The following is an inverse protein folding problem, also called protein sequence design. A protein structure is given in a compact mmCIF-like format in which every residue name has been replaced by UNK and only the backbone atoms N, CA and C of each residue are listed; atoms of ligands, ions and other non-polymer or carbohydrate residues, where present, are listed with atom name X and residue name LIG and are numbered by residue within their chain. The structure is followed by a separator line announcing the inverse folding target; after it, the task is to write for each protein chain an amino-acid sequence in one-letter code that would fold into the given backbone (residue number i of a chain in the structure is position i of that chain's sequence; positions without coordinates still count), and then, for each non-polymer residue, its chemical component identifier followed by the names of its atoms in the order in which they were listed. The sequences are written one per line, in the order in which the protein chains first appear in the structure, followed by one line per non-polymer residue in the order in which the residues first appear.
data_IF_292783617473
#
_entry.id   IF_292783617473
#
_cell.length_a   1.000
_cell.length_b   1.000
_cell.length_c   1.000
_cell.angle_alpha   90.00
_cell.angle_beta   90.00
_cell.angle_gamma   90.00
#
_symmetry.space_group_name_H-M   'P 1'
#
loop_
_entity.id
_entity.type
_entity.pdbx_description
1 polymer ?
#
# COMPACT_ATOMS: atom_id res chain seq x y z
N UNK A 1 19.02 -0.89 8.00
CA UNK A 1 17.93 -0.49 8.66
C UNK A 1 17.49 1.19 7.52
N UNK A 2 16.20 1.67 8.12
CA UNK A 2 15.65 3.00 6.53
C UNK A 2 15.12 3.41 7.80
N UNK A 3 15.76 4.49 8.37
CA UNK A 3 14.86 5.51 9.60
C UNK A 3 13.46 6.30 9.17
N UNK A 4 13.44 6.84 7.82
CA UNK A 4 11.87 7.13 6.88
C UNK A 4 11.13 6.65 7.15
N UNK A 5 11.41 5.03 6.13
CA UNK A 5 10.29 4.08 6.71
C UNK A 5 9.82 4.03 7.95
N UNK A 6 10.66 3.57 8.99
CA UNK A 6 10.41 3.45 10.32
C UNK A 6 9.68 4.55 11.24
N UNK A 7 10.15 5.66 11.12
CA UNK A 7 9.61 6.74 11.29
C UNK A 7 7.85 6.79 10.99
N UNK A 8 8.33 6.75 9.68
CA UNK A 8 6.65 6.86 9.02
C UNK A 8 5.74 5.74 9.31
N UNK A 9 6.11 4.39 9.90
CA UNK A 9 5.09 3.71 9.95
C UNK A 9 4.87 4.28 12.07
N UNK A 10 5.83 4.66 13.00
CA UNK A 10 5.38 4.67 14.02
C UNK A 10 4.45 5.93 14.41
N UNK A 11 4.60 6.95 13.00
CA UNK A 11 4.16 7.94 13.64
C UNK A 11 3.02 7.85 12.66
N UNK A 12 2.15 6.75 12.13
CA UNK A 12 1.18 6.04 11.34
C UNK A 12 -0.01 5.82 12.72
N UNK A 13 -1.29 6.09 11.96
CA UNK A 13 -2.58 5.69 12.85
C UNK A 13 -2.40 4.48 13.78
N UNK A 14 -1.64 3.55 13.29
CA UNK A 14 -1.32 2.00 13.16
C UNK A 14 -0.35 1.69 14.37
N UNK A 15 -0.03 2.68 14.97
CA UNK A 15 1.21 3.02 16.26
C UNK A 15 0.71 4.11 17.01
N UNK A 16 0.80 5.17 16.55
CA UNK A 16 0.61 6.14 17.10
C UNK A 16 1.68 7.24 18.23
N UNK A 17 2.97 6.50 17.27
CA UNK A 17 4.00 7.21 18.62
C UNK A 17 3.78 8.90 18.39
N UNK A 18 4.06 10.02 19.02
CA UNK A 18 3.90 11.82 18.94
C UNK A 18 5.27 12.16 18.38
N UNK A 19 5.48 13.07 17.69
CA UNK A 19 6.61 13.94 17.24
C UNK A 19 7.28 13.80 18.32
N UNK A 20 7.04 14.32 19.97
CA UNK A 20 7.47 14.28 21.09
C UNK A 20 8.56 12.72 21.36
N UNK A 21 7.75 11.79 21.27
CA UNK A 21 8.04 10.79 21.92
C UNK A 21 9.01 10.82 20.77
N UNK A 22 9.07 10.77 19.59
CA UNK A 22 10.33 10.19 19.00
C UNK A 22 11.30 11.21 19.20
N UNK A 23 11.38 12.69 19.71
CA UNK A 23 12.73 13.30 19.58
C UNK A 23 13.01 12.97 21.12
N UNK A 24 12.35 12.08 21.22
CA UNK A 24 13.15 12.32 23.14
C UNK A 24 13.75 10.96 23.49
N UNK A 25 12.93 9.35 22.21
CA UNK A 25 13.62 8.41 21.65
C UNK A 25 14.98 8.82 21.42
N UNK A 26 14.67 9.62 20.49
CA UNK A 26 15.89 10.53 19.31
C UNK A 26 17.59 10.94 20.41
N UNK A 27 16.71 11.84 21.02
CA UNK A 27 17.50 12.31 21.96
C UNK A 27 18.15 11.47 23.32
N UNK A 28 18.15 10.61 23.67
CA UNK A 28 18.68 9.56 24.46
C UNK A 28 19.60 8.76 23.68
N UNK A 29 19.49 8.72 22.66
CA UNK A 29 20.69 7.84 21.54
C UNK A 29 20.61 8.28 20.45
N UNK A 30 21.46 9.89 20.16
CA UNK A 30 21.72 10.17 19.31
C UNK A 30 22.09 9.94 18.14
N UNK A 31 23.17 8.93 18.58
CA UNK A 31 23.66 8.23 17.18
C UNK A 31 23.27 6.74 16.59
N UNK A 32 23.84 6.36 15.59
CA UNK A 32 23.13 5.21 14.79
C UNK A 32 22.20 5.02 14.58
N UNK A 33 21.41 4.07 14.07
CA UNK A 33 19.75 4.19 13.20
C UNK A 33 19.03 4.51 14.53
N UNK A 34 17.60 4.50 14.11
CA UNK A 34 16.65 5.04 14.92
C UNK A 34 15.97 3.27 15.53
N UNK A 35 16.12 2.27 14.76
CA UNK A 35 15.52 0.63 15.17
C UNK A 35 16.70 0.82 16.35
N UNK A 36 18.19 1.52 16.74
CA UNK A 36 18.98 1.19 17.46
C UNK A 36 18.46 1.93 18.88
N UNK A 37 17.96 3.52 18.60
CA UNK A 37 17.60 4.42 19.60
C UNK A 37 16.11 3.47 20.37
N UNK A 38 15.52 3.15 19.53
CA UNK A 38 14.42 2.28 19.84
C UNK A 38 14.43 1.40 20.55
N UNK A 39 15.22 0.96 20.38
CA UNK A 39 16.23 -0.93 21.15
C UNK A 39 16.85 -0.27 22.64
N UNK A 40 17.40 0.50 22.49
CA UNK A 40 17.56 1.31 23.80
C UNK A 40 16.77 2.26 24.89
N UNK A 41 15.56 2.25 24.16
CA UNK A 41 14.87 2.82 24.75
C UNK A 41 14.24 2.09 25.90
N UNK A 42 13.82 3.16 27.21
CA UNK A 42 13.29 2.47 28.15
C UNK A 42 11.73 2.58 28.17
N UNK A 43 11.62 3.57 26.84
CA UNK A 43 10.12 3.37 27.29
C UNK A 43 8.94 2.15 26.70
N UNK A 44 8.10 1.77 27.87
CA UNK A 44 7.03 0.84 27.45
C UNK A 44 6.64 0.74 26.06
N UNK A 45 6.29 1.81 25.48
CA UNK A 45 5.67 1.79 24.05
C UNK A 45 6.89 1.66 22.91
N UNK A 46 7.93 1.86 23.05
CA UNK A 46 8.99 0.92 22.12
C UNK A 46 9.39 -0.42 22.60
N UNK A 47 8.90 -0.95 23.58
CA UNK A 47 9.04 -2.40 23.80
C UNK A 47 7.84 -3.23 23.15
N UNK A 48 6.86 -2.82 23.49
CA UNK A 48 5.48 -3.10 22.78
C UNK A 48 5.51 -3.40 21.96
N UNK A 49 6.01 -2.61 20.80
CA UNK A 49 6.17 -2.29 18.99
C UNK A 49 7.59 -2.56 18.93
N UNK A 50 8.43 -3.00 19.22
CA UNK A 50 9.47 -3.72 19.16
C UNK A 50 9.14 -5.73 19.52
N UNK A 51 8.19 -5.80 20.64
CA UNK A 51 7.64 -7.44 20.58
C UNK A 51 6.55 -7.79 19.28
N UNK A 52 6.00 -6.94 18.86
CA UNK A 52 5.33 -7.03 17.51
C UNK A 52 5.85 -7.23 16.70
N UNK A 53 7.30 -6.53 16.16
CA UNK A 53 7.50 -6.43 15.13
C UNK A 53 8.36 -8.00 14.86
N UNK A 54 8.74 -8.21 15.98
CA UNK A 54 9.51 -9.35 15.99
C UNK A 54 8.23 -10.77 16.14
N UNK A 55 7.66 -10.62 16.40
CA UNK A 55 6.02 -11.98 16.07
C UNK A 55 6.12 -11.54 14.35
N UNK A 56 5.54 -10.40 14.24
CA UNK A 56 5.09 -10.31 12.68
C UNK A 56 6.46 -11.04 12.12
N UNK A 57 7.47 -10.51 12.19
CA UNK A 57 9.13 -11.05 11.31
C UNK A 57 9.31 -12.80 11.18
N UNK A 58 9.01 -13.12 12.63
CA UNK A 58 8.36 -14.54 12.69
C UNK A 58 7.53 -15.15 12.13
N UNK A 59 6.19 -14.70 11.77
CA UNK A 59 5.00 -14.75 11.09
C UNK A 59 5.23 -14.49 9.34
N UNK A 60 5.74 -13.84 8.90
CA UNK A 60 6.18 -13.30 7.63
C UNK A 60 7.05 -14.53 7.25
N UNK A 61 7.82 -15.50 7.77
CA UNK A 61 9.00 -16.73 7.61
C UNK A 61 8.04 -17.88 6.85
N UNK A 62 7.21 -17.98 7.48
CA UNK A 62 6.28 -19.07 7.28
C UNK A 62 4.95 -18.84 6.97
N UNK A 63 4.43 -17.73 6.75
CA UNK A 63 3.00 -17.35 6.50
C UNK A 63 3.22 -16.76 4.92
N UNK A 64 1.90 -17.15 4.17
CA UNK A 64 1.75 -16.43 2.68
C UNK A 64 1.26 -14.93 3.01
N UNK A 65 1.88 -14.07 2.19
CA UNK A 65 2.19 -12.60 1.80
C UNK A 65 0.40 -12.26 2.07
N UNK A 66 -0.16 -12.73 1.62
CA UNK A 66 -1.66 -12.53 1.36
C UNK A 66 -2.17 -12.19 2.77
N UNK A 67 -2.06 -14.13 3.47
CA UNK A 67 -2.09 -14.16 5.01
C UNK A 67 -1.81 -13.45 5.45
N UNK A 68 -0.44 -12.99 5.75
CA UNK A 68 0.23 -12.24 6.69
C UNK A 68 -0.46 -10.40 6.47
N UNK A 69 -0.85 -9.94 5.34
CA UNK A 69 -1.59 -9.32 5.27
C UNK A 69 -2.62 -8.92 5.93
N UNK A 70 -3.78 -10.16 5.82
CA UNK A 70 -4.83 -10.28 6.22
C UNK A 70 -5.34 -10.28 7.62
N UNK A 71 -4.06 -11.02 8.32
CA UNK A 71 -3.63 -11.21 9.42
C UNK A 71 -3.40 -9.31 10.40
N UNK A 72 -2.49 -8.43 9.68
CA UNK A 72 -2.51 -7.41 10.18
C UNK A 72 -3.46 -6.31 10.13
N UNK A 73 -4.23 -6.87 9.04
CA UNK A 73 -6.02 -6.30 8.53
C UNK A 73 -6.00 -6.10 9.72
N UNK A 74 -6.62 -7.30 10.58
CA UNK A 74 -7.65 -7.19 11.62
C UNK A 74 -6.78 -7.52 12.41
N UNK A 75 -5.87 -7.35 13.16
CA UNK A 75 -5.19 -7.22 14.37
C UNK A 75 -4.63 -5.93 14.83
N UNK A 76 -4.47 -5.23 13.63
CA UNK A 76 -4.41 -3.40 13.49
C UNK A 76 -6.03 -2.73 13.90
N UNK A 77 -6.45 -2.88 12.78
CA UNK A 77 -7.96 -2.88 12.65
C UNK A 77 -7.82 -1.89 11.50
N UNK A 78 -6.89 -2.51 10.19
CA UNK A 78 -6.37 -1.27 9.79
C UNK A 78 -7.61 -0.97 8.67
N UNK A 79 -8.69 -1.61 8.23
CA UNK A 79 -9.51 -1.42 7.24
C UNK A 79 -10.85 -0.29 8.18
N UNK A 80 -10.21 0.18 9.33
CA UNK A 80 -11.55 0.63 10.00
C UNK A 80 -10.60 2.01 9.99
N UNK A 81 -9.77 1.68 11.03
CA UNK A 81 -8.49 3.35 10.72
C UNK A 81 -8.96 3.93 9.64
N UNK A 82 -8.14 3.54 8.78
CA UNK A 82 -8.24 3.79 7.25
C UNK A 82 -9.77 4.63 6.60
N UNK A 83 -10.56 3.40 6.63
CA UNK A 83 -12.07 3.87 6.23
C UNK A 83 -12.60 5.16 6.90
N UNK A 84 -12.26 5.51 8.46
CA UNK A 84 -12.94 6.48 9.29
C UNK A 84 -11.89 7.98 9.02
N UNK A 85 -11.05 7.78 8.08
CA UNK A 85 -10.34 9.03 7.57
C UNK A 85 -11.22 9.72 6.47
N UNK A 86 -10.97 10.67 6.06
CA UNK A 86 -11.24 11.45 4.90
C UNK A 86 -10.87 10.55 3.37
N UNK A 87 -11.96 10.41 2.58
CA UNK A 87 -11.69 9.50 1.57
C UNK A 87 -11.70 8.44 1.57
N UNK A 88 -12.04 7.60 2.70
CA UNK A 88 -11.87 6.14 3.94
C UNK A 88 -12.80 5.12 2.63
N UNK A 89 -13.34 4.92 1.76
CA UNK A 89 -14.18 4.25 0.59
C UNK A 89 -12.57 4.04 0.12
N UNK A 90 -12.43 4.79 -0.72
CA UNK A 90 -11.09 4.93 -1.36
C UNK A 90 -10.03 3.79 -0.28
N UNK A 91 -9.32 4.72 0.21
CA UNK A 91 -8.40 4.12 1.00
C UNK A 91 -8.51 2.54 1.75
N UNK A 92 -9.88 2.22 1.79
CA UNK A 92 -10.38 0.40 2.21
C UNK A 92 -10.12 -0.28 0.48
N UNK A 93 -10.94 0.53 -0.20
CA UNK A 93 -10.72 -0.12 -2.04
C UNK A 93 -9.04 -0.36 -2.22
N UNK A 94 -8.24 0.53 -1.96
CA UNK A 94 -6.95 0.50 -2.79
C UNK A 94 -6.18 -0.64 -1.34
N UNK A 95 -6.46 -0.94 0.28
CA UNK A 95 -6.11 -1.75 0.93
C UNK A 95 -6.65 -3.21 0.34
N UNK A 96 -7.84 -3.19 -0.19
CA UNK A 96 -8.40 -5.00 -0.53
C UNK A 96 -7.26 -5.06 -1.71
N UNK A 97 -7.42 -4.23 -2.67
CA UNK A 97 -6.55 -4.49 -3.76
C UNK A 97 -4.77 -4.79 -3.63
N UNK A 98 -4.40 -4.13 -2.54
CA UNK A 98 -3.15 -4.73 -2.08
C UNK A 98 -2.94 -5.77 -1.54
N UNK A 99 -4.39 -6.49 -0.91
CA UNK A 99 -4.43 -8.08 -0.39
C UNK A 99 -4.51 -8.78 -1.58
N UNK A 100 -5.61 -8.86 -2.63
CA UNK A 100 -5.95 -9.05 -4.03
C UNK A 100 -4.13 -9.31 -4.60
N UNK A 101 -3.68 -7.78 -4.64
CA UNK A 101 -2.37 -8.11 -5.29
C UNK A 101 -1.46 -9.34 -4.86
N UNK A 102 -1.24 -9.21 -3.57
CA UNK A 102 -0.59 -10.12 -2.99
C UNK A 102 -0.61 -11.34 -3.64
N UNK A 103 -2.24 -11.94 -3.62
CA UNK A 103 -2.78 -12.64 -3.48
C UNK A 103 -2.45 -13.51 -5.28
N UNK A 104 -2.31 -12.87 -6.20
CA UNK A 104 -2.06 -13.04 -7.29
C UNK A 104 -0.71 -13.38 -7.77
N UNK A 105 0.02 -12.05 -7.05
CA UNK A 105 1.82 -12.73 -6.94
C UNK A 105 2.14 -13.92 -6.24
N UNK A 106 1.42 -13.93 -5.22
CA UNK A 106 1.88 -15.63 -5.44
C UNK A 106 1.11 -17.20 -5.39
N UNK A 107 0.04 -16.43 -6.23
CA UNK A 107 -0.77 -17.25 -7.78
C UNK A 107 0.00 -17.68 -8.56
N UNK A 108 1.19 -16.80 -9.02
CA UNK A 108 2.71 -16.62 -9.94
C UNK A 108 3.52 -17.19 -9.62
N UNK A 109 3.64 -17.80 -7.91
CA UNK A 109 4.36 -18.73 -7.94
C UNK A 109 5.34 -17.68 -7.42
N UNK A 110 5.72 -16.76 -7.11
CA UNK A 110 6.47 -15.83 -6.33
C UNK A 110 6.05 -15.81 -4.62
N UNK A 111 7.04 -16.01 -3.72
CA UNK A 111 6.83 -16.21 -2.46
C UNK A 111 7.89 -14.97 -1.98
N UNK A 112 7.26 -14.42 -0.94
CA UNK A 112 8.16 -14.08 0.40
C UNK A 112 7.80 -12.52 0.19
N UNK A 113 8.19 -12.12 1.20
CA UNK A 113 7.96 -10.70 2.01
C UNK A 113 8.87 -9.49 1.20
N UNK A 114 9.90 -9.71 1.24
CA UNK A 114 11.30 -9.18 0.24
C UNK A 114 11.02 -9.25 -1.60
N UNK A 115 10.69 -10.23 -1.76
CA UNK A 115 10.36 -10.41 -3.43
C UNK A 115 8.84 -9.58 -3.59
N UNK A 116 7.97 -9.70 -2.99
CA UNK A 116 6.77 -8.73 -2.80
C UNK A 116 7.10 -7.22 -2.57
N UNK A 117 7.59 -6.81 -1.76
CA UNK A 117 8.05 -4.90 -1.50
C UNK A 117 8.91 -4.90 -2.70
N UNK A 118 9.99 -5.76 -2.84
CA UNK A 118 10.86 -5.32 -4.43
C UNK A 118 9.99 -4.89 -5.87
N UNK A 119 8.96 -5.97 -5.77
CA UNK A 119 7.55 -5.95 -6.88
C UNK A 119 6.96 -4.78 -7.05
N UNK A 120 6.77 -4.47 -5.85
CA UNK A 120 6.07 -3.27 -5.53
C UNK A 120 6.88 -1.97 -6.04
N UNK A 121 7.52 -1.81 -5.33
CA UNK A 121 8.58 -0.34 -5.61
C UNK A 121 9.26 -0.58 -7.20
N UNK A 122 8.95 -1.50 -7.71
CA UNK A 122 9.62 -1.66 -9.06
C UNK A 122 8.49 -0.86 -10.20
N UNK A 123 6.87 -1.35 -9.46
CA UNK A 123 5.52 -1.13 -10.27
C UNK A 123 5.35 0.62 -9.82
N UNK A 124 5.87 1.07 -8.47
CA UNK A 124 5.95 2.45 -8.62
C UNK A 124 6.97 3.25 -8.84
N UNK A 125 8.26 2.32 -9.11
CA UNK A 125 9.00 3.28 -10.19
C UNK A 125 8.91 3.26 -11.25
N UNK A 126 8.41 2.55 -12.39
CA UNK A 126 7.97 2.45 -13.44
C UNK A 126 6.40 3.78 -13.51
N UNK A 127 6.08 3.95 -12.57
CA UNK A 127 4.56 4.74 -12.54
C UNK A 127 3.04 3.25 -12.90
N UNK A 128 3.75 2.61 -12.91
CA UNK A 128 2.50 1.10 -13.19
C UNK A 128 1.87 2.13 -11.93
N UNK A 129 0.47 1.80 -11.59
CA UNK A 129 -0.35 1.55 -10.56
C UNK A 129 -0.89 0.13 -10.27
N UNK A 130 -0.22 -0.46 -9.74
CA UNK A 130 -0.77 -1.93 -8.86
C UNK A 130 -2.12 -1.20 -9.17
N UNK A 131 -3.20 -2.55 -9.96
CA UNK A 131 -4.59 -2.16 -10.68
C UNK A 131 -5.28 -2.24 -9.17
N UNK A 132 -5.46 -0.71 -8.80
CA UNK A 132 -7.08 -1.06 -7.82
C UNK A 132 -8.11 -1.45 -8.58
N UNK A 133 -8.26 -2.57 -7.93
CA UNK A 133 -9.83 -2.87 -8.43
C UNK A 133 -10.84 -1.77 -8.27
N UNK A 134 -10.76 -0.47 -8.98
CA UNK A 134 -11.58 0.13 -9.21
C UNK A 134 -12.73 -0.16 -10.09
N UNK A 135 -13.46 -0.85 -9.72
CA UNK A 135 -14.95 -1.09 -10.37
C UNK A 135 -15.38 0.51 -10.49
N UNK A 136 -15.35 0.78 -11.72
CA UNK A 136 -16.10 1.90 -11.86
C UNK A 136 -16.71 2.75 -10.42
N UNK A 137 -16.49 3.90 -9.73
CA UNK A 137 -16.89 4.79 -9.09
C UNK A 137 -18.29 4.53 -9.33
N UNK A 138 -19.68 3.84 -8.73
CA UNK A 138 -20.29 3.61 -8.48
C UNK A 138 -21.48 5.49 -8.96
N UNK A 139 -21.76 5.61 -10.03
CA UNK A 139 -21.71 7.22 -10.69
C UNK A 139 -20.59 8.16 -11.10
N UNK A 140 -19.32 7.77 -10.91
CA UNK A 140 -18.38 8.28 -11.39
C UNK A 140 -18.57 8.13 -13.51
N UNK A 141 -17.71 9.03 -13.74
CA UNK A 141 -17.62 9.39 -15.39
C UNK A 141 -16.21 8.73 -15.92
N UNK A 142 -16.27 7.68 -16.46
CA UNK A 142 -14.90 6.57 -16.90
C UNK A 142 -14.32 7.66 -18.69
N UNK A 143 -13.29 7.93 -18.31
CA UNK A 143 -12.36 8.72 -19.57
C UNK A 143 -11.51 7.14 -19.62
N UNK A 144 -12.01 6.90 -21.01
CA UNK A 144 -11.22 5.86 -21.92
C UNK A 144 -10.96 5.88 -23.09
N UNK A 145 -9.90 5.06 -23.98
CA UNK A 145 -9.55 5.13 -24.92
C UNK A 145 -10.31 4.07 -26.14
N UNK A 146 -10.91 4.60 -27.34
CA UNK A 146 -12.03 3.68 -27.55
C UNK A 146 -11.73 2.09 -27.97
N UNK A 147 -10.18 1.64 -27.52
CA UNK A 147 -9.97 0.50 -27.69
C UNK A 147 -10.04 -0.08 -26.21
N UNK A 148 -9.66 0.29 -25.39
CA UNK A 148 -10.58 -0.16 -24.00
C UNK A 148 -12.05 -0.18 -23.76
N UNK A 149 -12.67 0.39 -24.28
CA UNK A 149 -14.27 0.48 -24.36
C UNK A 149 -14.76 -0.74 -25.37
N UNK A 150 -14.24 -1.55 -26.16
CA UNK A 150 -14.19 -2.61 -26.29
C UNK A 150 -15.01 -4.22 -26.15
N UNK A 151 -16.01 -4.64 -26.24
CA UNK A 151 -16.40 -5.15 -25.23
C UNK A 151 -17.39 -4.69 -23.87
N UNK A 152 -17.53 -3.66 -24.05
CA UNK A 152 -18.14 -2.39 -22.95
C UNK A 152 -19.10 -1.87 -23.30
N UNK A 153 -20.62 -1.95 -22.48
CA UNK A 153 -21.88 -1.39 -22.84
C UNK A 153 -21.61 -0.37 -21.58
N UNK A 154 -21.83 0.26 -22.12
CA UNK A 154 -22.25 2.05 -21.36
C UNK A 154 -23.92 2.92 -21.94
N UNK A 155 -24.85 3.13 -20.56
CA UNK A 155 -25.56 3.97 -20.75
C UNK A 155 -25.78 5.35 -21.79
N UNK A 156 -24.62 5.95 -21.47
CA UNK A 156 -23.88 7.14 -22.27
C UNK A 156 -22.61 7.36 -22.62
N UNK A 157 -22.86 7.26 -24.13
CA UNK A 157 -21.12 7.61 -24.28
C UNK A 157 -20.87 8.93 -24.91
N UNK A 158 -19.71 9.64 -24.34
CA UNK A 158 -19.62 10.69 -25.41
C UNK A 158 -18.26 10.86 -25.51
N UNK A 159 -18.18 10.89 -26.88
CA UNK A 159 -17.34 10.63 -27.67
C UNK A 159 -16.42 12.42 -28.04
N UNK A 160 -15.48 12.30 -27.64
CA UNK A 160 -14.54 13.54 -27.98
C UNK A 160 -13.43 13.50 -29.30
N UNK A 161 -13.24 14.62 -29.61
CA UNK A 161 -12.00 14.94 -30.15
C UNK A 161 -12.20 14.45 -31.83
N UNK A 162 -13.64 14.11 -32.36
CA UNK A 162 -13.95 14.06 -33.47
C UNK A 162 -13.38 15.14 -34.45
N UNK A 163 -13.17 16.15 -34.26
CA UNK A 163 -12.27 16.71 -35.31
C UNK A 163 -10.85 16.95 -35.71
N UNK A 164 -10.32 15.72 -34.88
CA UNK A 164 -9.01 15.45 -35.30
C UNK A 164 -8.90 14.06 -36.38
N UNK A 165 -8.08 14.64 -37.47
CA UNK A 165 -7.65 13.84 -39.12
C UNK A 165 -7.25 12.59 -38.08
N UNK A 166 -7.28 11.23 -38.93
CA UNK A 166 -6.99 10.06 -38.39
C UNK A 166 -5.56 9.93 -38.79
N UNK A 167 -4.86 9.08 -37.88
CA UNK A 167 -3.38 9.01 -38.49
C UNK A 167 -3.31 7.59 -39.82
N UNK A 168 -2.82 8.17 -40.35
CA UNK A 168 -2.59 7.24 -41.69
C UNK A 168 -1.57 6.69 -42.20
N UNK A 169 -0.89 6.35 -40.55
CA UNK A 169 0.78 5.92 -40.66
C UNK A 169 0.61 4.25 -40.73
N UNK A 170 -0.71 3.54 -40.38
CA UNK A 170 -0.94 2.15 -40.35
C UNK A 170 -1.53 1.96 -41.38
N UNK A 171 -1.55 2.29 -42.79
CA UNK A 171 -2.06 2.25 -43.64
C UNK A 171 -0.66 2.00 -45.11
N UNK A 172 0.41 1.89 -44.62
CA UNK A 172 1.25 1.53 -45.46
C UNK A 172 1.74 0.12 -45.51
#
# INVERSE_FOLDING_TARGET
RQDVPLIAVLRSPLVGFTPDQLALIRGGHPEGDFCEALEASEDPACRAFLTRLEDLRSLAKDMSMHRLLWRLYNQLNVLGIFGAMPGGERRRENLIALYEHARAFEGAGYKGLFAFVSHLRFLLENGEQPVSASGAAAGGVQIMSIHKSKGLEFPIVLLTDLNKSFNRADLQ
#
